data_IF_430466940005
#
_entry.id   IF_430466940005
#
_cell.length_a   1.000
_cell.length_b   1.000
_cell.length_c   1.000
_cell.angle_alpha   90.00
_cell.angle_beta   90.00
_cell.angle_gamma   90.00
#
_symmetry.space_group_name_H-M   'P 1'
#
loop_
_entity.id
_entity.type
_entity.pdbx_description
1 polymer ?
#
# COMPACT_ATOMS: atom_id res chain seq x y z
N UNK A 1 10.79 -13.38 -2.30
CA UNK A 1 11.02 -14.58 -1.97
C UNK A 1 10.77 -15.15 -0.77
N UNK A 2 10.12 -15.84 -0.33
CA UNK A 2 9.99 -16.93 1.17
C UNK A 2 11.64 -17.18 1.22
N UNK A 3 11.50 -16.93 2.42
CA UNK A 3 13.04 -17.28 3.09
C UNK A 3 12.55 -18.34 3.84
N UNK A 4 13.42 -19.81 3.77
CA UNK A 4 13.41 -21.11 4.19
C UNK A 4 13.12 -20.74 5.37
N UNK A 5 11.97 -21.65 5.36
CA UNK A 5 11.13 -21.82 7.00
C UNK A 5 9.81 -21.04 7.08
N UNK A 6 9.77 -20.07 6.61
CA UNK A 6 8.58 -19.33 6.51
C UNK A 6 7.19 -19.98 6.21
N UNK A 7 6.20 -19.53 7.20
CA UNK A 7 4.80 -20.08 7.25
C UNK A 7 3.87 -19.45 6.03
N UNK A 8 3.47 -19.80 5.44
CA UNK A 8 3.05 -19.31 3.91
C UNK A 8 1.42 -18.87 4.41
N UNK A 9 0.84 -19.58 5.34
CA UNK A 9 -0.36 -19.04 6.23
C UNK A 9 -0.27 -18.41 6.62
N UNK A 10 0.54 -18.18 7.94
CA UNK A 10 1.41 -17.17 8.94
C UNK A 10 1.24 -15.41 8.43
N UNK A 11 2.06 -15.70 7.00
CA UNK A 11 2.49 -14.41 6.36
C UNK A 11 1.17 -14.18 5.87
N UNK A 12 0.70 -14.87 5.26
CA UNK A 12 -0.81 -14.14 4.35
C UNK A 12 -2.03 -13.55 5.73
N UNK A 13 -2.37 -14.08 6.73
CA UNK A 13 -2.71 -13.71 7.70
C UNK A 13 -2.18 -12.19 8.64
N UNK A 14 -0.94 -12.04 8.14
CA UNK A 14 0.04 -10.87 9.02
C UNK A 14 -0.30 -9.96 7.86
N UNK A 15 -0.25 -10.43 6.31
CA UNK A 15 -0.31 -9.32 5.63
C UNK A 15 -2.18 -8.78 5.03
N UNK A 16 -2.89 -9.87 5.27
CA UNK A 16 -4.66 -9.47 5.26
C UNK A 16 -5.07 -8.44 6.45
N UNK A 17 -4.23 -9.10 7.90
CA UNK A 17 -5.33 -8.39 9.02
C UNK A 17 -4.41 -7.51 9.51
N UNK A 18 -3.46 -7.47 9.23
CA UNK A 18 -2.42 -6.73 10.05
C UNK A 18 -1.76 -5.22 9.40
N UNK A 19 -0.98 -5.87 8.29
CA UNK A 19 -0.16 -5.05 7.10
C UNK A 19 -1.00 -4.06 5.94
N UNK A 20 -1.67 -4.77 5.49
CA UNK A 20 -2.58 -3.92 4.49
C UNK A 20 -3.73 -3.16 5.32
N UNK A 21 -4.14 -3.22 6.17
CA UNK A 21 -4.97 -2.50 7.35
C UNK A 21 -4.08 -1.57 7.74
N UNK A 22 -3.11 -1.52 8.26
CA UNK A 22 -2.09 -0.84 8.65
C UNK A 22 -1.29 0.23 8.23
N UNK A 23 -1.28 0.02 6.90
CA UNK A 23 -0.91 0.74 5.79
C UNK A 23 -1.90 1.51 4.97
N UNK A 24 -3.19 1.37 4.76
CA UNK A 24 -4.21 1.85 4.33
C UNK A 24 -4.70 2.92 5.35
N UNK A 25 -4.81 2.49 6.64
CA UNK A 25 -5.42 3.39 8.00
C UNK A 25 -4.32 4.98 7.58
N UNK A 26 -2.61 4.58 7.81
CA UNK A 26 -1.87 5.62 7.97
C UNK A 26 -1.61 6.39 6.71
N UNK A 27 -1.48 5.62 5.77
CA UNK A 27 -1.66 6.72 4.39
C UNK A 27 -2.89 7.58 4.18
N UNK A 28 -3.62 6.81 4.03
CA UNK A 28 -4.96 7.07 3.09
C UNK A 28 -5.39 7.85 4.51
N UNK A 29 -6.08 7.18 5.53
CA UNK A 29 -6.63 7.73 6.54
C UNK A 29 -6.14 8.99 7.42
N UNK A 30 -4.60 8.75 7.38
CA UNK A 30 -4.16 10.18 8.49
C UNK A 30 -3.54 10.93 6.90
N UNK A 31 -2.11 10.37 6.53
CA UNK A 31 -1.24 11.29 5.56
C UNK A 31 -2.02 11.74 4.77
N UNK A 32 -2.81 11.02 3.65
CA UNK A 32 -3.70 12.01 2.55
C UNK A 32 -4.67 12.75 3.26
N UNK A 33 -5.58 12.46 3.78
CA UNK A 33 -6.28 13.18 4.53
C UNK A 33 -6.06 14.18 4.86
N UNK A 34 -4.95 14.67 6.06
CA UNK A 34 -4.28 15.70 6.64
C UNK A 34 -4.02 16.96 5.56
N UNK A 35 -3.16 16.26 4.72
CA UNK A 35 -3.00 17.09 3.68
C UNK A 35 -4.01 18.23 2.58
N UNK A 36 -4.97 16.81 2.58
CA UNK A 36 -6.03 16.89 1.64
C UNK A 36 -6.75 18.76 1.92
N UNK A 37 -7.12 19.02 2.97
CA UNK A 37 -7.73 20.64 3.43
C UNK A 37 -6.64 21.51 3.19
N UNK A 38 -5.57 21.63 3.35
CA UNK A 38 -4.25 22.38 3.76
C UNK A 38 -3.57 22.69 2.21
N UNK A 39 -3.86 21.84 1.21
CA UNK A 39 -3.18 21.65 -0.12
C UNK A 39 -3.82 21.32 -1.52
N UNK A 40 -4.90 20.50 -1.02
CA UNK A 40 -5.92 20.49 -2.05
C UNK A 40 -5.53 18.98 -2.51
N UNK A 41 -6.76 18.08 -3.06
CA UNK A 41 -6.94 16.79 -3.17
C UNK A 41 -5.53 16.20 -3.76
N UNK A 42 -5.20 16.77 -5.09
CA UNK A 42 -4.53 16.17 -5.84
C UNK A 42 -3.38 16.44 -5.34
N UNK A 43 -2.89 17.31 -4.81
CA UNK A 43 -1.21 17.92 -4.36
C UNK A 43 -1.22 16.59 -3.25
N UNK A 44 -2.62 16.42 -2.43
CA UNK A 44 -2.44 15.32 -0.77
C UNK A 44 -1.94 14.15 -1.79
N UNK A 45 -2.74 13.39 -3.03
CA UNK A 45 -2.68 12.29 -3.45
C UNK A 45 -1.05 12.21 -3.92
N UNK A 46 -0.32 13.15 -4.74
CA UNK A 46 0.91 12.93 -5.04
C UNK A 46 2.06 12.66 -4.19
N UNK A 47 1.79 14.20 -3.18
CA UNK A 47 2.68 13.90 -1.62
C UNK A 47 3.14 12.36 -1.23
N UNK A 48 1.36 12.15 -0.76
CA UNK A 48 1.70 10.93 0.07
C UNK A 48 2.03 9.49 -1.04
N UNK A 49 1.46 9.71 -2.07
CA UNK A 49 2.35 8.36 -3.22
C UNK A 49 3.73 8.58 -3.21
N UNK A 50 4.25 9.99 -3.27
CA UNK A 50 5.51 9.98 -3.19
C UNK A 50 6.55 9.28 -1.90
N UNK A 51 5.61 9.86 -0.78
CA UNK A 51 6.51 9.80 0.47
C UNK A 51 6.10 7.90 0.49
N UNK A 52 5.10 7.25 0.30
CA UNK A 52 4.83 5.63 0.08
C UNK A 52 5.84 5.50 -0.65
N UNK A 53 6.28 5.65 -1.90
CA UNK A 53 6.44 5.21 -2.89
C UNK A 53 8.60 5.36 -2.18
N UNK A 54 8.70 6.73 -1.57
CA UNK A 54 10.09 6.58 -0.87
C UNK A 54 10.47 5.84 0.07
N UNK A 55 9.45 5.57 1.03
CA UNK A 55 9.74 4.40 2.40
C UNK A 55 10.27 2.98 1.15
N UNK A 56 10.24 2.57 0.82
CA UNK A 56 10.59 1.43 -0.28
C UNK A 56 11.80 1.36 -0.79
N UNK A 57 12.51 2.35 -1.34
CA UNK A 57 13.83 2.96 -1.48
C UNK A 57 14.79 1.77 -0.86
N UNK A 58 14.62 1.48 0.35
CA UNK A 58 15.58 1.02 1.37
C UNK A 58 15.77 -0.78 0.99
N UNK A 59 14.53 -0.94 0.29
CA UNK A 59 14.15 -2.71 -0.24
C UNK A 59 15.87 -2.98 -1.04
N UNK A 60 15.74 -1.75 -1.83
CA UNK A 60 16.92 -1.81 -3.00
C UNK A 60 15.85 -2.28 -4.40
N UNK A 61 15.03 -3.12 -4.31
CA UNK A 61 14.03 -3.71 -5.12
C UNK A 61 13.63 -3.11 -6.27
N UNK A 62 13.98 -2.73 -7.46
CA UNK A 62 13.19 -1.67 -8.38
C UNK A 62 11.44 -2.02 -8.47
N UNK A 63 11.25 -3.57 -8.85
CA UNK A 63 10.20 -4.00 -8.47
C UNK A 63 9.18 -3.42 -7.79
N UNK A 64 9.68 -3.42 -6.63
CA UNK A 64 8.84 -3.06 -5.19
C UNK A 64 8.71 -1.80 -5.30
N UNK A 65 9.45 -0.60 -5.43
CA UNK A 65 9.62 0.37 -5.82
C UNK A 65 8.19 1.41 -6.95
N UNK A 66 8.49 0.57 -7.93
CA UNK A 66 7.62 0.43 -8.74
C UNK A 66 6.54 0.64 -8.85
N UNK A 67 6.30 -0.95 -8.20
CA UNK A 67 4.72 -1.16 -7.66
C UNK A 67 4.27 -0.57 -6.66
N UNK A 68 5.12 0.10 -5.62
CA UNK A 68 4.62 0.81 -4.66
C UNK A 68 4.03 2.45 -5.03
N UNK A 69 4.78 2.70 -6.05
CA UNK A 69 4.46 3.79 -7.15
C UNK A 69 2.78 4.22 -7.64
N UNK A 70 2.76 2.73 -8.33
CA UNK A 70 1.65 2.18 -9.38
C UNK A 70 0.81 2.04 -8.39
N UNK A 71 0.88 0.91 -7.36
CA UNK A 71 -0.28 1.13 -5.99
C UNK A 71 -0.51 2.03 -5.61
N UNK A 72 0.05 2.65 -4.85
CA UNK A 72 0.27 4.24 -4.52
C UNK A 72 -0.80 4.84 -4.96
N UNK A 73 -0.50 5.36 -6.61
CA UNK A 73 -1.22 6.06 -7.03
C UNK A 73 -2.87 5.91 -7.06
N UNK A 74 -2.66 4.47 -7.06
CA UNK A 74 -3.90 3.97 -7.69
C UNK A 74 -4.88 4.14 -6.49
N UNK A 75 -4.32 3.39 -5.67
CA UNK A 75 -5.68 3.14 -4.49
C UNK A 75 -5.51 4.84 -3.80
N UNK A 76 -4.18 5.62 -3.80
CA UNK A 76 -4.35 7.28 -3.71
C UNK A 76 -5.91 7.40 -4.56
N UNK A 77 -6.06 7.52 -5.84
CA UNK A 77 -6.97 7.95 -6.86
C UNK A 77 -8.41 7.43 -5.69
N UNK A 78 -8.70 6.26 -5.64
CA UNK A 78 -9.59 5.12 -5.17
C UNK A 78 -10.15 6.27 -4.17
N UNK A 79 -9.11 6.28 -2.93
CA UNK A 79 -9.69 7.21 -1.68
C UNK A 79 -9.70 8.70 -1.81
N UNK A 80 -9.35 9.05 -2.76
CA UNK A 80 -9.69 10.43 -3.19
C UNK A 80 -11.75 10.49 -3.79
N UNK A 81 -11.88 9.88 -4.81
CA UNK A 81 -13.18 9.56 -5.22
C UNK A 81 -14.16 8.49 -4.41
N UNK A 82 -13.54 7.73 -3.12
CA UNK A 82 -14.69 6.64 -2.69
C UNK A 82 -14.71 6.86 -1.10
N UNK A 83 -13.65 7.68 -0.97
CA UNK A 83 -13.05 8.04 0.92
C UNK A 83 -13.60 6.79 1.57
N UNK A 84 -13.50 5.47 0.87
CA UNK A 84 -13.92 4.01 2.23
C UNK A 84 -12.43 3.51 2.18
N UNK A 85 -12.16 3.46 3.52
CA UNK A 85 -11.03 3.02 3.24
C UNK A 85 -11.44 1.59 3.21
N UNK A 86 -12.50 1.00 3.97
CA UNK A 86 -12.74 -0.67 3.66
C UNK A 86 -12.38 -1.53 2.36
N UNK A 87 -12.50 -0.72 1.65
CA UNK A 87 -12.25 -0.64 0.03
C UNK A 87 -10.83 -1.11 -0.10
N UNK A 88 -10.11 -0.19 0.51
CA UNK A 88 -8.87 -0.27 -0.03
C UNK A 88 -7.64 -1.14 0.77
N UNK A 89 -8.36 -1.47 2.09
CA UNK A 89 -7.99 -2.63 3.05
C UNK A 89 -7.83 -3.69 2.72
N UNK A 90 -8.97 -4.17 1.76
CA UNK A 90 -9.24 -4.86 1.35
C UNK A 90 -8.61 -5.30 -0.19
N UNK A 91 -8.80 -4.36 -1.08
CA UNK A 91 -7.94 -4.73 -2.33
C UNK A 91 -6.45 -4.58 -1.94
N UNK A 92 -5.85 -4.02 -1.03
CA UNK A 92 -4.20 -3.65 -0.57
C UNK A 92 -4.10 -5.18 -0.18
N UNK A 93 -4.86 -5.53 0.77
CA UNK A 93 -4.52 -7.31 1.34
C UNK A 93 -4.70 -8.08 0.31
N UNK A 94 -5.57 -8.13 -0.68
CA UNK A 94 -6.01 -9.10 -1.92
C UNK A 94 -4.55 -8.45 -2.71
N UNK A 95 -3.76 -7.49 -2.54
CA UNK A 95 -2.67 -7.81 -3.83
C UNK A 95 -1.51 -7.68 -3.28
N UNK A 96 -1.45 -7.84 -1.84
CA UNK A 96 -0.11 -7.95 -1.14
C UNK A 96 0.15 -9.74 -0.96
N UNK A 97 -1.39 -10.39 -0.79
CA UNK A 97 -1.13 -11.88 -1.07
C UNK A 97 -0.79 -12.23 -1.96
N UNK A 98 -1.52 -11.85 -3.15
CA UNK A 98 -1.16 -12.34 -4.18
C UNK A 98 0.44 -11.97 -4.47
N UNK A 99 0.84 -11.04 -4.52
CA UNK A 99 2.25 -10.32 -5.17
C UNK A 99 3.28 -11.29 -4.35
N UNK A 100 3.18 -11.72 -3.02
CA UNK A 100 3.97 -12.66 -2.14
C UNK A 100 3.64 -13.49 -1.91
N UNK A 101 2.74 -14.06 -2.17
CA UNK A 101 2.45 -15.48 -1.79
C UNK A 101 2.06 -16.44 -2.93
N UNK A 102 1.11 -16.13 -4.10
CA UNK A 102 0.50 -16.32 -4.87
C UNK A 102 1.61 -16.79 -6.54
N UNK A 103 1.80 -15.25 -6.56
CA UNK A 103 2.48 -14.87 -8.13
C UNK A 103 4.01 -14.07 -7.45
N UNK A 104 4.63 -14.37 -6.50
CA UNK A 104 5.88 -14.17 -6.14
C UNK A 104 6.77 -13.18 -7.38
N UNK A 105 6.52 -11.57 -7.47
CA UNK A 105 7.12 -10.84 -8.61
C UNK A 105 8.60 -10.63 -8.26
N UNK A 106 9.96 -10.71 -8.48
CA UNK A 106 11.21 -10.01 -8.34
C UNK A 106 11.30 -9.10 -8.30
#
# INVERSE_FOLDING_TARGET
MMKEGENPLLLSLLLIFLIGPAEEIFWRGYVQRMLEPKFGSWVALIVTTLIYTLVHIWSFNFMLIMSAMVCGAFWGLLYKYNKNLVTLIVSHAVWDVSVFILFPIV
#
